data_IF_687854150491
#
_entry.id   IF_687854150491
#
_cell.length_a   1.000
_cell.length_b   1.000
_cell.length_c   1.000
_cell.angle_alpha   90.00
_cell.angle_beta   90.00
_cell.angle_gamma   90.00
#
_symmetry.space_group_name_H-M   'P 1'
#
loop_
_entity.id
_entity.type
_entity.pdbx_description
1 polymer ?
2 polymer ?
3 non-polymer ?
4 water ?
#
# COMPACT_ATOMS: atom_id res chain seq x y z
N UNK A 5 5.17 5.68 -15.61
CA UNK A 5 4.78 6.92 -14.88
C UNK A 5 4.59 6.62 -13.40
N UNK A 6 5.01 7.55 -12.56
CA UNK A 6 4.89 7.42 -11.11
C UNK A 6 4.02 8.55 -10.58
N UNK A 7 2.95 8.21 -9.87
CA UNK A 7 2.05 9.23 -9.33
C UNK A 7 2.74 10.22 -8.39
N UNK A 8 3.60 9.72 -7.49
CA UNK A 8 4.17 10.59 -6.47
C UNK A 8 5.66 10.30 -6.24
N UNK A 9 6.51 11.10 -6.88
CA UNK A 9 7.94 10.82 -6.93
C UNK A 9 8.62 11.12 -5.59
N UNK A 10 8.04 12.02 -4.81
CA UNK A 10 8.61 12.32 -3.52
C UNK A 10 8.49 11.12 -2.58
N UNK A 11 7.69 10.14 -2.97
CA UNK A 11 7.51 8.95 -2.14
C UNK A 11 8.18 7.67 -2.68
N UNK A 12 9.08 7.84 -3.65
CA UNK A 12 9.78 6.73 -4.30
C UNK A 12 10.60 5.84 -3.36
N UNK A 13 11.12 6.44 -2.31
CA UNK A 13 12.04 5.72 -1.45
C UNK A 13 11.33 5.19 -0.21
N UNK A 14 11.77 4.03 0.25
CA UNK A 14 11.21 3.43 1.44
C UNK A 14 11.36 4.37 2.63
N UNK A 15 12.48 5.08 2.68
CA UNK A 15 12.79 5.94 3.83
C UNK A 15 11.77 7.08 3.93
N UNK A 16 11.40 7.63 2.78
CA UNK A 16 10.50 8.76 2.75
C UNK A 16 9.10 8.29 3.12
N UNK A 17 8.73 7.10 2.67
CA UNK A 17 7.43 6.57 3.04
C UNK A 17 7.37 6.32 4.55
N UNK A 18 8.43 5.73 5.11
CA UNK A 18 8.41 5.43 6.54
C UNK A 18 8.19 6.68 7.37
N UNK A 19 8.78 7.79 6.93
CA UNK A 19 8.67 9.06 7.62
C UNK A 19 7.21 9.52 7.78
N UNK A 20 6.42 9.29 6.74
CA UNK A 20 5.01 9.71 6.78
C UNK A 20 4.19 8.92 7.79
N UNK A 21 4.73 7.80 8.25
CA UNK A 21 4.03 6.96 9.22
C UNK A 21 4.37 7.33 10.65
N UNK A 22 5.08 8.44 10.80
CA UNK A 22 5.39 8.96 12.13
C UNK A 22 4.14 9.02 13.02
N UNK A 23 3.01 9.43 12.46
CA UNK A 23 1.80 9.56 13.27
C UNK A 23 0.73 8.55 12.89
N UNK A 24 1.18 7.45 12.30
CA UNK A 24 0.32 6.31 12.07
C UNK A 24 -0.30 5.89 13.41
N UNK A 25 -1.64 5.79 13.46
CA UNK A 25 -2.35 5.41 14.68
C UNK A 25 -1.87 4.06 15.18
N UNK A 26 -1.54 3.98 16.46
CA UNK A 26 -1.11 2.71 17.02
C UNK A 26 -2.29 1.76 17.16
N UNK A 27 -3.50 2.31 17.08
CA UNK A 27 -4.70 1.48 17.19
C UNK A 27 -4.91 0.64 15.93
N UNK A 28 -4.25 1.00 14.84
CA UNK A 28 -4.39 0.26 13.58
C UNK A 28 -3.60 -1.04 13.60
N UNK A 29 -4.25 -2.17 13.27
CA UNK A 29 -3.61 -3.50 13.35
C UNK A 29 -2.71 -3.89 12.21
N UNK A 30 -2.10 -2.91 11.58
CA UNK A 30 -1.11 -3.19 10.52
C UNK A 30 0.09 -2.29 10.74
N UNK A 31 1.28 -2.85 10.64
CA UNK A 31 2.50 -2.14 10.97
C UNK A 31 2.98 -1.25 9.82
N UNK A 32 3.55 -0.09 10.14
CA UNK A 32 3.97 0.87 9.12
C UNK A 32 5.05 0.33 8.18
N UNK A 33 6.00 -0.43 8.73
CA UNK A 33 7.04 -1.08 7.92
C UNK A 33 6.47 -1.87 6.75
N UNK A 34 5.43 -2.65 7.02
CA UNK A 34 4.84 -3.50 6.01
C UNK A 34 4.15 -2.66 4.95
N UNK A 35 3.52 -1.57 5.37
CA UNK A 35 2.83 -0.73 4.41
C UNK A 35 3.85 -0.02 3.54
N UNK A 36 4.89 0.50 4.18
CA UNK A 36 5.94 1.22 3.48
C UNK A 36 6.61 0.31 2.45
N UNK A 37 6.82 -0.94 2.80
CA UNK A 37 7.51 -1.86 1.91
C UNK A 37 6.62 -2.22 0.73
N UNK A 38 5.31 -2.16 0.92
CA UNK A 38 4.39 -2.49 -0.16
C UNK A 38 4.12 -1.26 -1.02
N UNK A 39 4.85 -0.18 -0.76
CA UNK A 39 4.79 1.00 -1.61
C UNK A 39 3.85 2.08 -1.11
N UNK A 40 3.26 1.87 0.06
CA UNK A 40 2.29 2.81 0.59
C UNK A 40 2.94 3.87 1.46
N UNK A 41 2.35 5.07 1.45
CA UNK A 41 2.68 6.10 2.42
C UNK A 41 1.40 6.64 3.06
N UNK A 42 1.54 7.27 4.22
CA UNK A 42 0.40 7.67 5.03
C UNK A 42 -0.10 9.02 4.55
N UNK A 43 -1.40 9.14 4.32
CA UNK A 43 -1.96 10.41 3.86
C UNK A 43 -2.10 11.39 5.03
N UNK A 44 -2.16 10.87 6.25
CA UNK A 44 -2.15 11.72 7.43
C UNK A 44 -3.40 11.72 8.29
N UNK A 45 -4.43 10.98 7.88
CA UNK A 45 -5.65 10.92 8.67
C UNK A 45 -6.12 9.48 8.78
N UNK A 46 -6.58 9.12 9.97
CA UNK A 46 -7.09 7.77 10.17
C UNK A 46 -6.08 6.72 9.75
N UNK A 47 -6.47 5.83 8.85
CA UNK A 47 -5.56 4.80 8.38
C UNK A 47 -5.43 4.79 6.86
N UNK A 48 -5.64 5.94 6.23
CA UNK A 48 -5.55 6.07 4.77
C UNK A 48 -4.11 6.08 4.27
N UNK A 49 -3.83 5.26 3.26
CA UNK A 49 -2.51 5.24 2.63
C UNK A 49 -2.64 5.24 1.10
N UNK A 50 -1.58 5.65 0.42
CA UNK A 50 -1.53 5.61 -1.04
C UNK A 50 -0.24 4.99 -1.53
N UNK A 51 -0.31 4.39 -2.72
CA UNK A 51 0.87 3.89 -3.42
C UNK A 51 1.54 5.04 -4.18
N UNK A 52 2.86 5.14 -4.08
CA UNK A 52 3.57 6.23 -4.74
C UNK A 52 3.58 6.02 -6.25
N UNK A 53 3.35 4.78 -6.67
CA UNK A 53 3.39 4.40 -8.08
C UNK A 53 2.01 4.47 -8.74
N UNK A 54 1.08 3.60 -8.35
CA UNK A 54 -0.22 3.56 -9.02
C UNK A 54 -1.21 4.55 -8.43
N UNK A 55 -0.90 5.07 -7.25
CA UNK A 55 -1.76 6.03 -6.56
C UNK A 55 -3.04 5.41 -6.00
N UNK A 56 -3.04 4.10 -5.87
CA UNK A 56 -4.18 3.46 -5.30
C UNK A 56 -4.18 3.75 -3.80
N UNK A 57 -5.36 4.02 -3.24
CA UNK A 57 -5.45 4.30 -1.83
C UNK A 57 -6.26 3.22 -1.13
N UNK A 58 -5.87 2.88 0.09
CA UNK A 58 -6.58 1.88 0.87
C UNK A 58 -6.88 2.42 2.26
N UNK A 59 -8.00 1.99 2.84
CA UNK A 59 -8.38 2.39 4.19
C UNK A 59 -9.13 1.27 4.91
N UNK A 60 -9.43 1.49 6.18
CA UNK A 60 -10.12 0.50 7.01
C UNK A 60 -9.39 -0.82 7.07
N UNK A 61 -8.10 -0.77 7.37
CA UNK A 61 -7.28 -1.98 7.51
C UNK A 61 -7.88 -2.86 8.63
N UNK A 62 -7.81 -4.17 8.43
CA UNK A 62 -8.32 -5.11 9.41
C UNK A 62 -7.21 -6.02 9.88
N UNK A 63 -7.35 -6.51 11.11
CA UNK A 63 -6.35 -7.38 11.69
C UNK A 63 -6.09 -8.51 10.71
N UNK A 64 -4.82 -8.83 10.51
CA UNK A 64 -4.47 -9.86 9.54
C UNK A 64 -4.32 -9.39 8.11
N UNK A 65 -4.71 -8.16 7.80
CA UNK A 65 -4.54 -7.66 6.43
C UNK A 65 -3.06 -7.65 6.06
N UNK A 66 -2.77 -8.04 4.83
CA UNK A 66 -1.41 -8.02 4.31
C UNK A 66 -1.31 -6.97 3.21
N UNK A 67 -0.48 -5.94 3.41
CA UNK A 67 -0.36 -4.83 2.45
C UNK A 67 -0.09 -5.27 1.00
N UNK A 68 0.79 -6.25 0.80
CA UNK A 68 1.03 -6.74 -0.56
C UNK A 68 -0.17 -7.48 -1.14
N UNK A 69 -0.86 -8.25 -0.30
CA UNK A 69 -2.02 -8.97 -0.78
C UNK A 69 -3.10 -7.97 -1.18
N UNK A 70 -3.35 -6.99 -0.34
CA UNK A 70 -4.36 -6.00 -0.65
C UNK A 70 -3.94 -5.21 -1.87
N UNK A 71 -2.64 -4.94 -1.99
CA UNK A 71 -2.16 -4.18 -3.13
C UNK A 71 -2.49 -4.95 -4.42
N UNK A 72 -2.25 -6.25 -4.39
CA UNK A 72 -2.48 -7.09 -5.56
C UNK A 72 -3.97 -7.37 -5.78
N UNK A 73 -4.74 -7.42 -4.69
CA UNK A 73 -6.18 -7.61 -4.79
C UNK A 73 -6.86 -6.42 -5.47
N UNK A 74 -6.55 -5.21 -5.02
CA UNK A 74 -7.25 -4.03 -5.49
C UNK A 74 -6.59 -3.31 -6.67
N UNK A 75 -5.27 -3.42 -6.79
CA UNK A 75 -4.58 -2.72 -7.87
C UNK A 75 -3.59 -3.63 -8.60
N UNK A 76 -4.10 -4.71 -9.22
CA UNK A 76 -3.27 -5.77 -9.80
C UNK A 76 -2.35 -5.29 -10.91
N UNK A 77 -2.59 -4.10 -11.43
CA UNK A 77 -1.77 -3.63 -12.54
C UNK A 77 -0.69 -2.61 -12.15
N UNK A 78 -0.47 -2.42 -10.85
CA UNK A 78 0.56 -1.50 -10.40
C UNK A 78 1.95 -1.99 -10.83
N UNK A 79 2.71 -1.12 -11.48
CA UNK A 79 4.02 -1.51 -11.99
C UNK A 79 5.00 -1.83 -10.88
N UNK A 80 4.88 -1.11 -9.77
CA UNK A 80 5.74 -1.33 -8.61
C UNK A 80 5.40 -2.70 -8.02
N UNK A 81 4.10 -2.96 -7.88
CA UNK A 81 3.62 -4.24 -7.39
C UNK A 81 4.22 -5.37 -8.22
N UNK A 82 4.09 -5.25 -9.53
CA UNK A 82 4.57 -6.29 -10.43
C UNK A 82 6.09 -6.43 -10.38
N UNK A 83 6.79 -5.29 -10.31
CA UNK A 83 8.24 -5.28 -10.23
C UNK A 83 8.74 -5.94 -8.93
N UNK A 84 8.03 -5.71 -7.83
CA UNK A 84 8.49 -6.22 -6.55
C UNK A 84 8.04 -7.66 -6.30
N UNK A 85 6.81 -8.00 -6.66
CA UNK A 85 6.28 -9.31 -6.35
C UNK A 85 6.23 -10.31 -7.50
N UNK A 86 6.27 -9.85 -8.73
CA UNK A 86 6.22 -10.79 -9.85
C UNK A 86 4.76 -11.01 -10.28
N UNK A 87 4.55 -11.27 -11.57
CA UNK A 87 3.20 -11.43 -12.12
C UNK A 87 2.48 -12.65 -11.57
N UNK A 88 3.25 -13.66 -11.19
CA UNK A 88 2.66 -14.90 -10.72
C UNK A 88 1.95 -14.66 -9.39
N UNK A 89 2.59 -13.88 -8.52
CA UNK A 89 1.98 -13.54 -7.24
C UNK A 89 0.65 -12.83 -7.46
N UNK A 90 0.64 -11.86 -8.36
CA UNK A 90 -0.56 -11.08 -8.63
C UNK A 90 -1.68 -11.99 -9.13
N UNK A 91 -1.38 -12.78 -10.16
CA UNK A 91 -2.35 -13.70 -10.74
C UNK A 91 -2.88 -14.64 -9.67
N UNK A 92 -2.01 -15.06 -8.78
CA UNK A 92 -2.40 -16.00 -7.75
C UNK A 92 -3.40 -15.36 -6.80
N UNK A 93 -3.14 -14.11 -6.43
CA UNK A 93 -4.07 -13.39 -5.56
C UNK A 93 -5.40 -13.22 -6.27
N UNK A 94 -5.35 -12.70 -7.49
CA UNK A 94 -6.56 -12.50 -8.27
C UNK A 94 -7.38 -13.78 -8.39
N UNK A 95 -6.71 -14.93 -8.33
CA UNK A 95 -7.40 -16.19 -8.53
C UNK A 95 -8.17 -16.69 -7.32
N UNK A 96 -8.26 -15.87 -6.28
CA UNK A 96 -8.98 -16.26 -5.08
C UNK A 96 -10.42 -15.75 -5.12
N UNK B 1 -8.71 -4.53 3.70
CA UNK B 1 -8.81 -3.06 3.51
C UNK B 1 -9.69 -2.77 2.30
N UNK B 2 -10.13 -1.53 2.14
CA UNK B 2 -10.91 -1.16 0.96
C UNK B 2 -10.38 0.10 0.30
N UNK B 3 -10.69 0.29 -0.98
CA UNK B 3 -10.23 1.46 -1.72
C UNK B 3 -10.76 2.74 -1.12
N UNK B 4 -9.92 3.77 -1.12
CA UNK B 4 -10.37 5.11 -0.81
C UNK B 4 -11.14 5.58 -2.04
N UNK B 5 -12.42 5.88 -1.87
CA UNK B 5 -13.24 6.28 -3.02
C UNK B 5 -12.65 7.53 -3.62
N UNK B 6 -12.74 7.63 -4.95
CA UNK B 6 -12.32 8.83 -5.66
C UNK B 6 -13.54 9.47 -6.34
X LIG C 1 0.57 0.49 -6.49
#
# INVERSE_FOLDING_TARGET
GPGSSISNLSMQTHAARMRTFMYWPSSVPVQPEQLASAGFYYVGRNDDVKCFCCDGGLRCWESGDDPWVEHAKWFPRCEFLIRMKGQEFVDEIQGRY
AVPIAQ
ZN ZN
#
